data_IF_675229693516
#
_entry.id   IF_675229693516
#
_cell.length_a   1.000
_cell.length_b   1.000
_cell.length_c   1.000
_cell.angle_alpha   90.00
_cell.angle_beta   90.00
_cell.angle_gamma   90.00
#
_symmetry.space_group_name_H-M   'P 1'
#
loop_
_entity.id
_entity.type
_entity.pdbx_description
1 polymer ?
#
# COMPACT_ATOMS: atom_id res chain seq x y z
N UNK A 1 -0.98 -26.35 -24.23
CA UNK A 1 -1.09 -26.32 -22.74
C UNK A 1 -1.66 -25.25 -21.97
N UNK A 2 -2.63 -25.82 -20.86
CA UNK A 2 -3.24 -25.52 -20.05
C UNK A 2 -2.82 -24.23 -19.94
N UNK A 3 -3.62 -22.84 -19.44
CA UNK A 3 -3.52 -21.44 -18.70
C UNK A 3 -3.18 -21.99 -17.36
N UNK A 4 -1.63 -20.90 -16.86
CA UNK A 4 -1.79 -20.97 -15.68
C UNK A 4 -3.02 -20.91 -14.76
N UNK A 5 -3.82 -20.12 -14.69
CA UNK A 5 -5.28 -19.58 -14.83
C UNK A 5 -6.08 -21.31 -14.36
N UNK A 6 -5.91 -21.84 -15.50
CA UNK A 6 -6.87 -23.20 -15.33
C UNK A 6 -6.95 -23.91 -14.68
N UNK A 7 -5.03 -24.23 -13.60
CA UNK A 7 -4.53 -24.65 -12.54
C UNK A 7 -5.16 -23.94 -10.92
N UNK A 8 -5.19 -22.69 -11.16
CA UNK A 8 -6.43 -22.28 -9.69
C UNK A 8 -7.26 -22.72 -9.60
N UNK A 9 -7.08 -23.41 -7.88
CA UNK A 9 -7.83 -23.33 -7.18
C UNK A 9 -8.90 -22.24 -6.77
N UNK A 10 -10.00 -21.71 -7.30
CA UNK A 10 -10.43 -20.82 -6.89
C UNK A 10 -10.85 -21.07 -5.24
N UNK A 11 -11.12 -21.82 -4.85
CA UNK A 11 -11.31 -22.17 -3.40
C UNK A 11 -10.49 -21.62 -2.38
N UNK A 12 -8.95 -21.55 -2.97
CA UNK A 12 -8.31 -21.50 -2.18
C UNK A 12 -7.20 -20.35 -2.40
N UNK A 13 -8.27 -19.41 -3.28
CA UNK A 13 -7.16 -17.74 -3.15
C UNK A 13 -7.35 -16.98 -1.84
N UNK A 14 -6.27 -17.14 -1.80
CA UNK A 14 -5.89 -16.11 -0.44
C UNK A 14 -6.89 -14.54 -0.41
N UNK A 15 -7.03 -14.16 0.85
CA UNK A 15 -8.43 -13.21 0.71
C UNK A 15 -6.91 -11.85 0.67
N UNK A 16 -6.19 -11.58 1.48
CA UNK A 16 -5.19 -10.86 1.45
C UNK A 16 -3.58 -10.92 1.05
N UNK A 17 -3.43 -10.92 -0.12
CA UNK A 17 -1.39 -11.03 -0.52
C UNK A 17 -1.00 -9.14 0.03
N UNK A 18 0.25 -9.67 0.71
CA UNK A 18 1.03 -8.55 1.04
C UNK A 18 2.28 -8.90 -0.06
N UNK A 19 2.99 -7.56 -0.77
CA UNK A 19 4.36 -7.76 -1.39
C UNK A 19 5.07 -6.85 -0.75
N UNK A 20 6.25 -7.51 -0.65
CA UNK A 20 7.85 -6.35 -0.04
C UNK A 20 8.21 -6.33 -1.41
N UNK A 21 8.22 -4.96 -2.56
CA UNK A 21 8.84 -4.60 -4.00
C UNK A 21 10.06 -4.55 -3.83
N UNK A 22 10.88 -5.26 -3.02
CA UNK A 22 12.41 -4.66 -3.11
C UNK A 22 13.25 -5.80 -4.24
N UNK A 23 14.31 -4.70 -5.03
CA UNK A 23 15.11 -4.85 -5.81
C UNK A 23 15.31 -4.69 -6.38
N UNK A 24 14.41 -3.12 -6.73
CA UNK A 24 14.55 -1.92 -7.99
C UNK A 24 16.05 -1.74 -8.30
N UNK A 25 16.31 -1.09 -7.33
CA UNK A 25 17.84 -0.68 -7.77
C UNK A 25 18.85 -1.80 -8.13
N UNK A 26 18.77 -2.78 -7.50
CA UNK A 26 19.70 -3.51 -7.63
C UNK A 26 19.56 -4.40 -8.92
N UNK A 27 18.46 -4.33 -9.50
CA UNK A 27 18.43 -4.66 -10.84
C UNK A 27 18.81 -3.71 -12.10
N UNK A 28 18.73 -2.41 -11.71
CA UNK A 28 19.10 -1.81 -12.09
C UNK A 28 20.45 -1.50 -12.55
N UNK A 29 21.15 -1.76 -11.34
CA UNK A 29 22.56 -1.88 -11.69
C UNK A 29 22.98 -3.08 -12.04
N UNK A 30 22.64 -3.99 -12.23
CA UNK A 30 22.87 -5.23 -12.93
C UNK A 30 23.08 -5.00 -14.26
N UNK A 31 22.13 -4.16 -14.81
CA UNK A 31 22.10 -3.89 -16.00
C UNK A 31 22.68 -2.30 -16.62
N UNK A 32 23.84 -1.98 -15.56
CA UNK A 32 24.80 -0.43 -16.03
C UNK A 32 23.69 0.44 -15.90
N UNK A 33 22.28 0.53 -15.17
CA UNK A 33 21.19 1.56 -15.12
C UNK A 33 21.25 2.47 -14.19
N UNK A 34 20.88 3.60 -14.00
CA UNK A 34 20.66 4.46 -12.58
C UNK A 34 19.46 3.76 -12.06
N UNK A 35 19.26 3.78 -10.19
CA UNK A 35 18.43 3.37 -9.58
C UNK A 35 16.81 3.91 -10.18
N UNK A 36 17.13 5.01 -10.44
CA UNK A 36 15.46 5.27 -10.84
C UNK A 36 14.87 4.52 -12.51
N UNK A 37 15.52 4.11 -13.33
CA UNK A 37 15.47 3.47 -14.32
C UNK A 37 14.52 1.96 -13.77
N UNK A 38 15.67 1.27 -12.62
CA UNK A 38 14.30 0.11 -11.91
C UNK A 38 13.22 0.48 -11.24
N UNK A 39 13.49 1.79 -10.70
CA UNK A 39 11.27 1.75 -10.06
C UNK A 39 10.90 2.58 -11.45
N UNK A 40 10.83 2.48 -12.45
CA UNK A 40 9.97 2.80 -13.58
C UNK A 40 10.08 1.67 -14.05
N UNK A 41 11.07 0.45 -14.25
CA UNK A 41 10.32 -0.86 -14.49
C UNK A 41 9.72 -1.41 -13.21
N UNK A 42 9.61 -1.27 -12.10
CA UNK A 42 8.59 -1.30 -10.97
C UNK A 42 6.89 -1.16 -10.93
N UNK A 43 7.22 -0.19 -11.32
CA UNK A 43 5.60 0.80 -11.68
C UNK A 43 5.18 -0.47 -12.83
N UNK A 44 5.81 -0.88 -13.90
CA UNK A 44 4.98 -1.57 -14.68
C UNK A 44 4.75 -3.24 -14.08
N UNK A 45 5.61 -3.54 -12.94
CA UNK A 45 5.08 -4.99 -12.05
C UNK A 45 3.76 -4.30 -11.58
N UNK A 46 3.99 -3.16 -10.97
CA UNK A 46 2.43 -3.04 -10.29
C UNK A 46 1.72 -3.07 -10.41
N UNK A 47 1.31 -2.62 -11.78
CA UNK A 47 0.02 -2.42 -12.57
C UNK A 47 -0.05 -4.04 -13.10
N UNK A 48 0.80 -4.63 -13.34
CA UNK A 48 0.73 -6.02 -13.81
C UNK A 48 0.25 -7.05 -12.68
N UNK A 49 0.57 -6.89 -11.83
CA UNK A 49 0.54 -7.50 -10.60
C UNK A 49 -1.04 -7.15 -9.68
N UNK A 50 -1.30 -5.81 -10.00
CA UNK A 50 -2.78 -5.39 -9.71
C UNK A 50 -3.98 -5.93 -10.40
N UNK A 51 -3.72 -5.81 -11.68
CA UNK A 51 -4.00 -6.19 -12.76
C UNK A 51 -4.90 -8.30 -12.49
N UNK A 52 -3.72 -8.83 -12.64
CA UNK A 52 -4.05 -10.11 -12.52
C UNK A 52 -4.64 -10.54 -10.97
N UNK A 53 -3.78 -10.27 -10.39
CA UNK A 53 -4.36 -10.34 -8.49
C UNK A 53 -6.00 -10.28 -8.60
N UNK A 54 -6.46 -8.71 -9.33
CA UNK A 54 -8.13 -8.38 -9.28
C UNK A 54 -8.65 -9.12 -10.49
N UNK A 55 -8.36 -9.77 -11.48
CA UNK A 55 -8.70 -11.30 -11.88
C UNK A 55 -8.82 -12.64 -11.24
N UNK A 56 -7.62 -12.85 -10.77
CA UNK A 56 -7.40 -13.98 -9.96
C UNK A 56 -8.51 -14.22 -8.60
N UNK A 57 -8.85 -13.06 -8.07
CA UNK A 57 -10.18 -12.70 -7.51
C UNK A 57 -9.59 -12.56 -5.77
N UNK A 58 -8.31 -12.41 -5.70
CA UNK A 58 -7.80 -11.91 -4.32
C UNK A 58 -8.39 -10.80 -4.09
N UNK A 59 -8.57 -10.14 -2.28
CA UNK A 59 -9.74 -9.01 -2.33
C UNK A 59 -8.77 -7.91 -1.58
N UNK A 60 -7.67 -8.23 -1.11
CA UNK A 60 -6.46 -7.35 -0.78
C UNK A 60 -5.73 -7.35 -1.68
N UNK A 61 -4.53 -6.56 -2.04
CA UNK A 61 -3.48 -6.54 -2.68
C UNK A 61 -2.57 -5.52 -1.42
N UNK A 62 -1.97 -5.67 -0.57
CA UNK A 62 -0.84 -4.81 0.14
C UNK A 62 0.26 -4.67 -0.67
N UNK A 63 0.86 -3.54 -1.20
CA UNK A 63 2.14 -3.31 -1.84
C UNK A 63 2.89 -2.34 -0.86
N UNK A 64 3.84 -2.98 -0.56
CA UNK A 64 5.00 -1.78 0.17
C UNK A 64 5.66 -1.09 -0.41
N UNK A 65 5.47 0.12 -0.79
CA UNK A 65 5.83 0.89 -2.00
C UNK A 65 6.92 1.98 -0.86
N UNK A 66 6.75 2.59 -0.41
CA UNK A 66 7.25 3.49 0.68
C UNK A 66 7.78 3.67 2.03
N UNK A 67 8.80 3.17 2.45
CA UNK A 67 8.94 2.76 4.01
C UNK A 67 9.74 4.33 4.79
N UNK A 68 9.35 4.27 6.05
CA UNK A 68 9.63 5.16 6.97
C UNK A 68 11.15 5.88 6.93
N UNK A 69 12.13 4.55 6.72
CA UNK A 69 13.56 4.36 6.21
C UNK A 69 13.94 4.71 4.94
N UNK A 70 12.91 5.27 3.74
CA UNK A 70 13.20 6.05 3.14
C UNK A 70 13.10 7.07 2.71
N UNK A 71 12.78 7.72 3.11
CA UNK A 71 13.44 9.22 4.04
C UNK A 71 14.25 9.26 4.39
N UNK A 72 15.50 8.40 4.87
CA UNK A 72 16.57 9.04 4.96
C UNK A 72 17.97 8.91 3.93
N UNK A 73 17.00 8.96 2.71
CA UNK A 73 17.60 8.42 0.84
C UNK A 73 18.15 10.28 0.55
N UNK A 74 18.96 10.28 -0.47
CA UNK A 74 18.99 11.62 -0.78
C UNK A 74 17.96 12.16 -0.99
N UNK A 75 17.84 13.76 -1.32
CA UNK A 75 16.41 14.07 -0.93
C UNK A 75 15.87 14.25 -2.85
N UNK A 76 16.70 14.38 -3.41
CA UNK A 76 17.05 14.13 -5.13
C UNK A 76 16.19 12.80 -5.29
N UNK A 77 16.66 11.85 -4.88
CA UNK A 77 15.86 10.41 -4.78
C UNK A 77 14.42 10.57 -4.33
N UNK A 78 14.32 10.82 -3.46
CA UNK A 78 12.94 10.90 -2.98
C UNK A 78 11.97 12.27 -3.60
N UNK A 79 12.71 13.05 -4.29
CA UNK A 79 11.63 13.92 -5.12
C UNK A 79 11.52 13.05 -6.20
N UNK A 80 12.38 12.29 -6.91
CA UNK A 80 12.36 11.31 -8.06
C UNK A 80 11.01 10.48 -7.69
N UNK A 81 10.96 10.04 -6.07
CA UNK A 81 10.23 9.00 -5.87
C UNK A 81 8.64 9.26 -6.46
N UNK A 82 8.62 10.80 -5.28
CA UNK A 82 7.51 11.47 -5.31
C UNK A 82 7.03 11.57 -7.02
N UNK A 83 7.68 11.92 -7.58
CA UNK A 83 7.38 13.19 -9.01
C UNK A 83 7.13 11.22 -9.91
N UNK A 84 7.44 10.20 -9.84
CA UNK A 84 7.33 8.85 -10.42
C UNK A 84 5.79 8.38 -9.67
N UNK A 85 5.49 8.22 -8.96
CA UNK A 85 4.69 7.88 -8.05
C UNK A 85 2.94 8.75 -8.71
N UNK A 86 3.30 10.31 -8.75
CA UNK A 86 2.24 10.86 -9.61
C UNK A 86 2.24 10.77 -10.66
N UNK A 87 3.16 10.33 -11.61
CA UNK A 87 2.97 9.82 -12.91
C UNK A 87 2.86 8.43 -13.14
N UNK A 88 2.66 7.64 -11.94
CA UNK A 88 2.22 6.16 -12.35
C UNK A 88 1.25 6.22 -11.98
N UNK A 89 0.02 6.83 -11.21
CA UNK A 89 -0.89 6.78 -11.42
C UNK A 89 -1.94 6.76 -12.30
N UNK A 90 -2.72 5.57 -12.00
CA UNK A 90 -3.37 5.21 -13.74
C UNK A 90 -4.73 4.85 -13.20
N UNK A 91 -5.60 5.86 -12.63
CA UNK A 91 -6.53 5.48 -12.02
C UNK A 91 -7.19 4.93 -12.93
N UNK A 92 -7.28 5.17 -14.63
CA UNK A 92 -8.15 4.42 -15.68
C UNK A 92 -7.96 3.14 -15.54
N UNK A 93 -6.68 2.37 -15.13
CA UNK A 93 -6.63 0.60 -14.58
C UNK A 93 -7.22 0.38 -13.78
N UNK A 94 -7.42 1.10 -12.46
CA UNK A 94 -8.00 0.83 -11.40
C UNK A 94 -9.90 0.83 -12.03
N UNK A 95 -9.97 1.62 -12.40
CA UNK A 95 -11.35 1.89 -12.83
C UNK A 95 -11.93 0.92 -13.62
N UNK A 96 -11.14 0.02 -15.14
CA UNK A 96 -11.34 -0.64 -15.86
C UNK A 96 -11.26 -2.13 -15.07
N UNK A 97 -10.50 -1.96 -13.76
CA UNK A 97 -10.12 -3.32 -13.56
C UNK A 97 -11.43 -3.63 -11.98
N UNK A 98 -11.84 -2.75 -11.79
CA UNK A 98 -13.00 -2.49 -10.28
C UNK A 98 -11.92 -2.84 -9.38
N UNK A 99 -11.23 -2.20 -9.24
CA UNK A 99 -9.80 -1.83 -7.93
C UNK A 99 -10.16 -0.69 -7.21
N UNK A 100 -10.30 -0.75 -6.22
CA UNK A 100 -10.84 0.48 -5.37
C UNK A 100 -9.20 0.71 -4.53
N UNK A 101 -8.24 1.47 -4.55
CA UNK A 101 -7.68 2.38 -4.14
C UNK A 101 -7.62 2.71 -2.38
N UNK A 102 -6.64 2.35 -1.87
CA UNK A 102 -6.17 3.09 -0.40
C UNK A 102 -5.32 3.10 0.20
N UNK A 103 -4.80 3.65 1.10
CA UNK A 103 -3.16 4.26 1.75
C UNK A 103 -3.37 3.54 3.02
N UNK A 104 -2.19 2.92 3.84
CA UNK A 104 -1.66 3.36 4.99
C UNK A 104 -0.39 3.70 4.85
N UNK A 105 -0.17 4.39 6.14
CA UNK A 105 0.59 5.16 6.80
C UNK A 105 0.60 6.45 7.01
N UNK A 106 2.10 7.35 6.85
CA UNK A 106 2.35 8.63 7.43
C UNK A 106 1.62 9.53 6.36
N UNK A 107 0.44 9.80 5.46
CA UNK A 107 0.47 10.57 4.37
C UNK A 107 0.64 11.78 4.71
N UNK A 108 0.79 12.71 5.63
CA UNK A 108 0.69 13.90 5.68
C UNK A 108 2.02 13.90 5.65
N UNK A 109 3.38 13.27 5.82
CA UNK A 109 4.45 13.43 5.36
C UNK A 109 4.79 13.59 3.90
N UNK A 110 3.71 13.47 3.10
CA UNK A 110 4.33 12.95 1.79
C UNK A 110 4.33 14.61 1.37
N UNK A 111 5.20 15.08 -0.04
CA UNK A 111 4.68 15.95 -0.43
C UNK A 111 2.79 16.26 -1.10
N UNK A 112 2.82 18.04 -0.82
CA UNK A 112 0.86 18.35 -0.95
C UNK A 112 0.58 17.62 -2.24
N UNK A 113 0.78 17.83 -3.56
CA UNK A 113 1.06 16.98 -4.80
C UNK A 113 0.81 15.37 -4.85
N UNK A 114 1.62 14.53 -3.79
CA UNK A 114 0.68 13.16 -3.72
C UNK A 114 -0.33 12.87 -2.75
N UNK A 115 -0.48 14.33 -1.91
CA UNK A 115 -1.57 14.03 -1.21
C UNK A 115 -2.53 14.14 -2.01
N UNK A 116 -2.66 15.29 -2.74
CA UNK A 116 -4.12 15.18 -3.18
C UNK A 116 -3.94 14.15 -4.40
N UNK A 117 -2.79 13.98 -5.66
CA UNK A 117 -3.19 12.86 -5.78
C UNK A 117 -3.53 11.41 -5.57
N UNK A 118 -3.26 10.99 -3.96
CA UNK A 118 -4.18 9.98 -3.26
C UNK A 118 -5.45 10.02 -2.99
N UNK A 119 -5.66 11.68 -2.62
CA UNK A 119 -7.32 11.52 -2.61
C UNK A 119 -7.90 11.67 -3.68
N UNK A 120 -7.76 11.88 -4.88
CA UNK A 120 -8.13 12.19 -5.72
C UNK A 120 -8.60 10.78 -6.14
N UNK A 121 -8.12 9.90 -6.10
CA UNK A 121 -7.43 8.72 -6.45
C UNK A 121 -8.21 7.57 -5.47
N UNK A 122 -8.45 7.46 -4.17
CA UNK A 122 -9.55 7.45 -3.26
C UNK A 122 -10.70 7.26 -3.40
N UNK A 123 -10.96 8.78 -4.04
CA UNK A 123 -12.50 9.02 -3.85
C UNK A 123 -13.11 8.24 -5.32
N UNK A 124 -12.11 8.58 -6.28
CA UNK A 124 -12.65 8.31 -7.74
C UNK A 124 -12.83 6.65 -7.81
N UNK A 125 -12.40 5.67 -6.87
CA UNK A 125 -12.20 4.31 -6.84
C UNK A 125 -13.27 3.63 -5.60
N UNK A 126 -13.99 4.84 -4.89
CA UNK A 126 -14.51 4.58 -3.39
C UNK A 126 -15.31 3.56 -3.76
N UNK A 127 -16.06 3.77 -5.08
CA UNK A 127 -17.29 2.60 -5.23
C UNK A 127 -17.07 1.30 -5.98
N UNK A 128 -15.78 0.70 -5.69
CA UNK A 128 -14.79 -0.28 -6.65
C UNK A 128 -15.05 -1.05 -5.51
N UNK A 129 -15.46 -2.34 -5.69
CA UNK A 129 -16.05 -3.74 -5.18
C UNK A 129 -14.94 -4.86 -5.34
N UNK A 130 -14.21 -4.55 -6.45
CA UNK A 130 -13.71 -6.25 -6.90
C UNK A 130 -12.35 -6.99 -6.09
N UNK A 131 -11.32 -5.49 -5.55
CA UNK A 131 -10.24 -5.90 -4.75
C UNK A 131 -10.15 -4.48 -4.79
N UNK A 132 -9.39 -4.79 -3.36
CA UNK A 132 -8.83 -2.82 -2.92
C UNK A 132 -7.14 -3.54 -2.91
N UNK A 133 -7.04 -2.51 -3.57
CA UNK A 133 -5.17 -2.30 -3.73
C UNK A 133 -4.80 -0.93 -2.15
N UNK A 134 -3.66 -1.86 -1.71
CA UNK A 134 -3.36 -0.80 -0.39
C UNK A 134 -1.90 -0.47 -0.79
N UNK A 135 -2.10 0.60 -0.60
CA UNK A 135 -0.15 1.20 -0.81
C UNK A 135 0.18 1.54 0.19
N UNK A 136 1.48 1.20 1.12
CA UNK A 136 1.79 1.39 2.36
C UNK A 136 2.80 2.88 2.14
N UNK A 137 3.17 3.87 2.51
CA UNK A 137 3.58 4.74 2.28
C UNK A 137 4.08 5.57 3.16
N UNK A 138 4.99 5.72 3.46
CA UNK A 138 5.55 6.12 4.64
C UNK A 138 4.92 5.65 5.86
N UNK A 139 5.13 4.22 5.67
CA UNK A 139 4.84 3.45 6.53
C UNK A 139 5.78 2.68 7.02
N UNK A 140 5.69 2.30 8.62
CA UNK A 140 6.43 1.23 9.23
C UNK A 140 5.28 0.35 10.39
N UNK A 141 5.93 -1.09 10.44
CA UNK A 141 4.99 -1.59 11.59
C UNK A 141 5.22 -1.04 13.22
N UNK A 142 6.49 -0.49 13.26
CA UNK A 142 7.26 0.51 14.60
C UNK A 142 5.92 1.90 14.70
N UNK A 143 6.22 2.77 13.28
CA UNK A 143 5.33 3.41 13.06
C UNK A 143 4.02 3.26 14.04
N UNK A 144 3.28 2.59 12.85
CA UNK A 144 1.62 2.07 13.53
C UNK A 144 1.51 2.14 14.86
N UNK A 145 2.56 0.93 15.33
CA UNK A 145 2.28 0.44 16.68
C UNK A 145 2.47 1.95 17.75
N UNK A 146 3.36 2.94 17.45
CA UNK A 146 3.42 4.06 18.21
C UNK A 146 2.18 4.73 17.88
N UNK A 147 1.54 5.12 16.73
CA UNK A 147 0.68 5.72 16.88
C UNK A 147 -1.10 5.37 16.97
N UNK A 148 -1.12 3.80 16.68
CA UNK A 148 -2.02 3.43 17.32
C UNK A 148 -1.69 3.16 19.17
N UNK A 149 -0.63 3.13 19.98
CA UNK A 149 -0.72 3.49 21.38
C UNK A 149 -0.83 4.71 21.54
N UNK A 150 -0.55 6.00 20.72
CA UNK A 150 -0.63 7.31 21.11
C UNK A 150 -2.35 7.76 21.17
N UNK A 151 -2.87 6.89 20.07
CA UNK A 151 -4.43 7.19 19.75
C UNK A 151 -5.28 6.79 21.45
N UNK A 152 -5.14 5.38 21.78
CA UNK A 152 -5.11 5.04 22.60
C UNK A 152 -4.80 5.79 24.23
N UNK A 153 -3.78 6.18 24.22
CA UNK A 153 -3.45 7.03 24.98
C UNK A 153 -3.85 8.24 25.45
N UNK A 154 -4.26 8.68 24.56
CA UNK A 154 -5.34 9.97 24.28
C UNK A 154 -6.94 9.36 25.00
N UNK A 155 -7.47 8.69 24.16
CA UNK A 155 -8.83 7.99 24.76
C UNK A 155 -8.86 7.74 26.28
N UNK A 156 -7.28 6.79 26.72
CA UNK A 156 -7.61 6.46 28.05
C UNK A 156 -7.05 8.04 29.18
N UNK A 157 -6.60 8.53 28.45
CA UNK A 157 -6.26 10.49 29.23
C UNK A 157 -7.57 11.18 29.45
N UNK A 158 -8.52 10.83 27.91
CA UNK A 158 -9.56 11.39 28.14
C UNK A 158 -10.72 11.00 28.84
N UNK A 159 -10.88 9.63 29.19
CA UNK A 159 -11.58 8.84 30.11
C UNK A 159 -12.79 8.37 29.34
N UNK A 160 -12.16 8.35 27.68
CA UNK A 160 -12.89 7.48 27.37
C UNK A 160 -12.75 5.67 27.34
N UNK A 161 -11.51 5.13 27.64
CA UNK A 161 -11.24 4.12 27.50
C UNK A 161 -10.44 3.79 28.93
N UNK A 162 -10.54 2.59 29.54
CA UNK A 162 -10.12 2.54 30.61
C UNK A 162 -8.63 1.48 30.72
N UNK A 163 -7.15 1.93 30.91
CA UNK A 163 -6.58 0.87 30.71
C UNK A 163 -6.53 -0.84 30.53
N UNK A 164 -7.34 -0.98 31.72
CA UNK A 164 -7.75 -2.24 31.87
C UNK A 164 -8.80 -2.78 30.70
N UNK A 165 -8.90 -1.99 29.84
CA UNK A 165 -9.75 -2.66 28.46
C UNK A 165 -9.14 -2.39 27.21
N UNK A 166 -7.73 -2.19 27.63
CA UNK A 166 -7.07 -2.55 25.83
C UNK A 166 -6.95 -4.19 25.87
N UNK A 167 -7.62 -4.73 25.35
CA UNK A 167 -7.68 -5.90 24.38
C UNK A 167 -7.11 -6.06 23.12
N UNK A 168 -6.91 -7.22 22.59
CA UNK A 168 -6.50 -7.47 20.96
C UNK A 168 -7.46 -6.27 20.25
N UNK A 169 -8.64 -6.35 20.30
CA UNK A 169 -9.72 -5.97 19.42
C UNK A 169 -9.44 -4.20 19.55
N UNK A 170 -9.52 -3.82 20.52
CA UNK A 170 -9.01 -2.46 20.82
C UNK A 170 -7.75 -2.22 20.23
N UNK A 171 -6.44 -2.97 20.63
CA UNK A 171 -5.39 -2.33 19.18
C UNK A 171 -5.99 -2.42 17.97
N UNK A 172 -6.37 -3.80 17.31
CA UNK A 172 -6.64 -4.08 15.79
C UNK A 172 -7.81 -2.89 15.48
N UNK A 173 -8.34 -2.49 16.00
CA UNK A 173 -9.05 -1.11 15.30
C UNK A 173 -8.67 -0.18 15.97
N UNK A 174 -7.58 -0.12 16.29
CA UNK A 174 -6.78 1.71 16.03
C UNK A 174 -5.93 0.95 15.20
N UNK A 175 -5.33 0.49 14.79
CA UNK A 175 -4.72 -0.32 13.89
C UNK A 175 -4.91 0.62 12.45
N UNK A 176 -3.64 1.12 11.50
CA UNK A 176 -4.47 1.53 10.03
C UNK A 176 -4.51 1.27 8.88
N UNK A 177 -4.01 -0.54 9.20
CA UNK A 177 -5.18 -1.54 8.63
C UNK A 177 -6.12 -2.43 8.78
N UNK A 178 -7.10 -1.94 9.91
CA UNK A 178 -8.27 -2.41 10.63
C UNK A 178 -9.33 -2.45 9.87
N UNK A 179 -9.27 -2.03 8.09
CA UNK A 179 -10.32 -2.42 7.60
C UNK A 179 -9.85 -3.75 6.46
N UNK A 180 -8.71 -4.50 6.81
CA UNK A 180 -8.73 -5.34 6.12
C UNK A 180 -7.95 -6.60 6.73
N UNK A 181 -8.39 -8.02 6.45
CA UNK A 181 -7.83 -9.16 7.21
C UNK A 181 -6.47 -9.23 6.64
N UNK A 182 -5.27 -10.02 7.87
CA UNK A 182 -4.24 -10.26 8.03
C UNK A 182 -4.03 -11.00 6.59
N UNK A 183 -2.53 -10.81 6.27
CA UNK A 183 -1.61 -11.59 4.64
C UNK A 183 -1.66 -12.72 4.90
#
# INVERSE_FOLDING_TARGET
MSSYREQIDTNRIPHHVAIIMDGNGRWAKQRGKERNYGHQAGVKSVHAIAEEASRVGVKFLTLYTFSTENWSRPRTEVKALMDLFVKSMEEEIFMKNNIRFLTIGDIDKMPLNVQECISHCVERTSENTRMCLVLALSYSSRWEITETMRQIAVEVQSGKLSPEDISDEVISSHLNTNFMPDP
#
